data_IF_505969291702
#
_entry.id   IF_505969291702
#
_cell.length_a   1.000
_cell.length_b   1.000
_cell.length_c   1.000
_cell.angle_alpha   90.00
_cell.angle_beta   90.00
_cell.angle_gamma   90.00
#
_symmetry.space_group_name_H-M   'P 1'
#
loop_
_entity.id
_entity.type
_entity.pdbx_description
1 polymer ?
#
# COMPACT_ATOMS: atom_id res chain seq x y z
N UNK A 1 12.31 -6.64 29.06
CA UNK A 1 12.16 -7.15 27.89
C UNK A 1 10.93 -8.30 28.59
N UNK A 2 9.46 -7.39 27.44
CA UNK A 2 8.20 -8.16 27.81
C UNK A 2 8.23 -8.58 26.43
N UNK A 3 7.62 -10.07 26.81
CA UNK A 3 7.32 -11.07 25.63
C UNK A 3 6.21 -11.12 25.05
N UNK A 4 5.83 -10.75 24.19
CA UNK A 4 4.30 -10.68 23.42
C UNK A 4 3.93 -11.79 23.24
N UNK A 5 2.83 -11.81 23.98
CA UNK A 5 2.05 -13.45 23.60
C UNK A 5 1.38 -13.53 22.58
N UNK A 6 2.07 -15.05 22.29
CA UNK A 6 1.31 -15.02 20.81
C UNK A 6 0.39 -15.31 20.27
N UNK A 7 -0.85 -14.48 20.94
CA UNK A 7 -2.90 -14.37 21.04
C UNK A 7 -2.68 -12.92 21.06
N UNK A 8 -1.58 -11.99 21.08
CA UNK A 8 -2.02 -10.50 21.11
C UNK A 8 -2.47 -9.85 19.63
N UNK A 9 -4.02 -10.22 19.51
CA UNK A 9 -4.75 -9.44 18.08
C UNK A 9 -3.83 -7.75 18.01
N UNK A 10 -2.86 -7.79 17.09
CA UNK A 10 -2.61 -6.47 16.93
C UNK A 10 -3.18 -5.46 15.75
N UNK A 11 -4.76 -5.74 15.94
CA UNK A 11 -5.45 -4.53 15.51
C UNK A 11 -5.84 -3.69 16.47
N UNK A 12 -5.25 -3.51 17.50
CA UNK A 12 -5.15 -2.37 18.23
C UNK A 12 -3.99 -1.32 18.31
N UNK A 13 -3.06 -1.61 17.44
CA UNK A 13 -2.10 -0.84 16.93
C UNK A 13 -2.35 0.06 15.84
N UNK A 14 -3.73 0.65 15.22
CA UNK A 14 -3.88 1.38 14.21
C UNK A 14 -3.01 2.43 14.43
N UNK A 15 -1.72 2.57 14.47
CA UNK A 15 -0.55 3.59 14.07
C UNK A 15 -0.78 3.69 12.66
N UNK A 16 -0.22 4.88 12.12
CA UNK A 16 0.36 4.71 10.85
C UNK A 16 0.34 6.12 9.68
N UNK A 17 0.28 6.38 9.05
CA UNK A 17 0.07 7.67 8.33
C UNK A 17 -0.78 6.80 6.62
N UNK A 18 -2.02 7.03 6.71
CA UNK A 18 -3.44 6.79 6.02
C UNK A 18 -3.05 6.45 4.68
N UNK A 19 -2.33 7.57 4.12
CA UNK A 19 -1.80 6.79 2.36
C UNK A 19 -1.00 5.40 2.24
N UNK A 20 -0.38 5.18 3.24
CA UNK A 20 0.89 3.92 3.40
C UNK A 20 0.28 2.64 3.60
N UNK A 21 -1.37 2.95 4.50
CA UNK A 21 -1.97 1.68 5.34
C UNK A 21 -2.69 0.95 4.10
N UNK A 22 -1.98 -0.89 4.27
CA UNK A 22 -2.67 -1.58 3.80
C UNK A 22 -4.07 -2.01 3.91
N UNK A 23 -5.09 -2.06 3.29
CA UNK A 23 -6.35 -2.70 3.45
C UNK A 23 -6.67 -3.31 4.58
N UNK A 24 -5.88 -4.15 5.17
CA UNK A 24 -6.51 -5.00 5.91
C UNK A 24 -5.70 -4.14 6.93
N UNK A 25 -5.26 -3.17 7.53
CA UNK A 25 -4.88 -2.17 8.25
C UNK A 25 -5.69 -1.16 8.76
N UNK A 26 -6.36 -0.71 6.96
CA UNK A 26 -7.74 -0.05 7.29
C UNK A 26 -8.68 -0.38 7.62
N UNK A 27 -8.79 -1.65 7.40
CA UNK A 27 -10.54 -2.15 8.07
C UNK A 27 -10.02 -3.22 9.71
N UNK A 28 -8.88 -2.79 10.10
CA UNK A 28 -9.00 -2.78 11.30
C UNK A 28 -8.80 -5.32 11.58
N UNK A 29 -8.24 -5.40 10.50
CA UNK A 29 -8.36 -7.03 10.60
C UNK A 29 -6.57 -7.07 10.62
N UNK A 30 -6.52 -8.58 11.13
CA UNK A 30 -4.99 -8.97 11.67
C UNK A 30 -4.38 -8.75 10.34
N UNK A 31 -3.34 -7.91 10.45
CA UNK A 31 -2.12 -7.97 9.74
C UNK A 31 -1.08 -8.42 9.71
N UNK A 32 -0.57 -9.35 8.75
CA UNK A 32 1.03 -9.53 8.69
C UNK A 32 2.42 -8.78 8.41
N UNK A 33 3.30 -9.25 7.78
CA UNK A 33 4.36 -8.77 7.20
C UNK A 33 3.76 -8.36 5.98
N UNK A 34 2.52 -8.53 5.40
CA UNK A 34 2.18 -8.37 3.86
C UNK A 34 2.02 -6.73 3.82
N UNK A 35 1.34 -5.90 5.28
CA UNK A 35 0.84 -4.58 5.56
C UNK A 35 2.16 -3.75 4.56
N UNK A 36 3.41 -4.71 4.90
CA UNK A 36 4.60 -3.71 5.09
C UNK A 36 5.39 -3.54 3.49
N UNK A 37 5.08 -4.77 2.72
CA UNK A 37 5.21 -4.75 1.49
C UNK A 37 3.95 -3.95 1.01
N UNK A 38 2.77 -3.70 1.19
CA UNK A 38 1.88 -2.64 0.46
C UNK A 38 2.06 -1.13 1.00
N UNK A 39 3.02 -0.99 2.33
CA UNK A 39 3.46 0.08 2.18
C UNK A 39 5.17 0.44 1.34
N UNK A 40 5.74 -0.47 1.09
CA UNK A 40 6.94 -0.17 0.22
C UNK A 40 6.79 0.22 -1.20
N UNK A 41 5.24 -0.88 -1.65
CA UNK A 41 4.68 -0.32 -3.44
C UNK A 41 4.28 1.23 -3.17
N UNK A 42 3.71 1.51 -1.79
CA UNK A 42 2.84 2.77 -2.12
C UNK A 42 4.33 3.79 -2.17
N UNK A 43 5.48 3.41 -1.18
CA UNK A 43 6.65 4.49 -1.84
C UNK A 43 7.56 4.65 -3.03
N UNK A 44 7.18 2.91 -3.82
CA UNK A 44 7.97 3.31 -4.52
C UNK A 44 7.37 3.40 -5.83
N UNK A 45 6.14 3.89 -5.98
CA UNK A 45 4.87 4.64 -6.76
C UNK A 45 5.04 5.92 -6.47
N UNK A 46 5.12 6.63 -5.51
CA UNK A 46 5.41 7.58 -4.89
C UNK A 46 7.43 8.27 -5.22
N UNK A 47 8.33 7.49 -5.13
CA UNK A 47 9.78 7.71 -5.98
C UNK A 47 9.40 7.91 -7.46
N UNK A 48 8.85 6.67 -8.07
CA UNK A 48 8.81 6.41 -9.83
C UNK A 48 8.04 8.17 -10.19
N UNK A 49 6.56 8.08 -9.54
CA UNK A 49 5.76 9.16 -10.13
C UNK A 49 5.79 10.71 -9.40
N UNK A 50 6.70 10.74 -8.39
CA UNK A 50 6.72 11.95 -7.17
C UNK A 50 4.87 12.08 -6.62
N UNK A 51 4.11 10.97 -7.25
CA UNK A 51 2.66 10.78 -6.65
C UNK A 51 2.51 9.74 -5.93
N UNK A 52 1.93 9.50 -4.91
CA UNK A 52 0.88 8.64 -4.24
C UNK A 52 -0.22 7.87 -4.97
N UNK A 53 -0.35 6.35 -4.89
CA UNK A 53 -1.36 6.01 -5.55
C UNK A 53 -2.72 6.71 -5.08
N UNK A 54 -3.04 6.52 -3.58
CA UNK A 54 -4.09 6.50 -3.13
C UNK A 54 -4.27 7.80 -2.27
N UNK A 55 -4.68 8.85 -2.80
CA UNK A 55 -4.65 10.49 -2.24
C UNK A 55 -6.19 10.68 -1.45
N UNK A 56 -6.52 11.26 -0.67
CA UNK A 56 -7.76 11.91 0.24
C UNK A 56 -7.05 13.19 1.19
N UNK A 57 -8.01 13.80 1.52
CA UNK A 57 -8.14 14.66 2.57
C UNK A 57 -8.24 13.82 4.27
N UNK A 58 -9.22 12.84 4.20
CA UNK A 58 -9.11 11.99 5.81
C UNK A 58 -8.98 10.68 5.12
N UNK A 59 -8.92 10.05 6.44
CA UNK A 59 -8.62 8.24 6.79
C UNK A 59 -9.47 7.51 5.93
N UNK A 60 -11.12 8.10 5.62
CA UNK A 60 -12.35 7.04 5.50
C UNK A 60 -11.65 7.33 3.60
N UNK A 61 -11.72 8.82 3.04
CA UNK A 61 -11.47 8.73 1.98
C UNK A 61 -10.02 7.92 0.85
N UNK A 62 -9.20 7.52 1.86
CA UNK A 62 -8.42 7.15 1.41
C UNK A 62 -9.03 5.39 1.50
N UNK A 63 -9.02 5.23 2.12
CA UNK A 63 -9.93 3.67 2.41
C UNK A 63 -11.04 3.22 1.36
N UNK A 64 -11.63 4.46 1.55
CA UNK A 64 -12.64 4.23 0.32
C UNK A 64 -12.10 4.09 -1.28
N UNK A 65 -11.29 4.76 -1.12
CA UNK A 65 -10.69 4.21 -2.95
C UNK A 65 -9.53 3.27 -2.96
N UNK A 66 -8.48 3.15 -1.52
CA UNK A 66 -7.87 1.79 -1.67
C UNK A 66 -9.16 0.54 -1.78
N UNK A 67 -10.11 0.43 -1.03
CA UNK A 67 -11.08 -0.54 -1.38
C UNK A 67 -12.33 -0.59 -2.71
N UNK A 68 -11.94 0.54 -2.97
CA UNK A 68 -13.07 0.74 -4.66
C UNK A 68 -12.86 0.40 -5.98
N UNK A 69 -10.98 0.76 -5.66
CA UNK A 69 -10.42 0.23 -7.10
C UNK A 69 -8.83 0.21 -6.70
N UNK A 70 -8.28 -0.98 -7.29
CA UNK A 70 -6.45 -1.38 -6.66
C UNK A 70 -6.44 -0.43 -8.32
N UNK A 71 -5.29 0.89 -7.94
CA UNK A 71 -4.33 1.40 -8.38
C UNK A 71 -3.35 0.32 -9.36
N UNK A 72 -3.07 0.75 -10.57
CA UNK A 72 -2.59 0.40 -11.57
C UNK A 72 -0.99 1.20 -11.77
N UNK A 73 0.09 1.27 -11.93
CA UNK A 73 0.73 1.91 -11.92
C UNK A 73 1.79 1.30 -13.62
N UNK A 74 1.45 2.23 -14.46
CA UNK A 74 1.99 2.28 -16.22
C UNK A 74 3.12 2.88 -16.12
N UNK A 75 3.80 2.42 -17.47
CA UNK A 75 4.97 3.15 -17.75
C UNK A 75 4.43 3.20 -19.76
N UNK A 76 3.91 4.75 -19.57
CA UNK A 76 3.09 4.88 -21.11
C UNK A 76 4.37 6.45 -21.82
N UNK A 77 4.48 6.16 -23.29
CA UNK A 77 5.21 7.47 -23.53
C UNK A 77 4.83 8.46 -23.14
N UNK A 78 5.74 9.58 -23.15
CA UNK A 78 5.50 10.59 -22.52
C UNK A 78 5.33 11.30 -21.14
N UNK A 79 5.30 9.96 -20.20
CA UNK A 79 5.90 9.97 -18.62
C UNK A 79 6.97 10.55 -18.40
N UNK A 80 7.11 11.05 -17.10
CA UNK A 80 8.48 11.49 -16.78
C UNK A 80 9.51 10.36 -16.35
N UNK A 81 8.94 9.45 -16.65
CA UNK A 81 9.38 7.61 -16.21
C UNK A 81 8.92 6.83 -17.36
N UNK A 82 9.36 7.53 -18.37
CA UNK A 82 8.50 6.53 -19.38
C UNK A 82 10.20 5.76 -20.02
N UNK A 83 11.37 6.14 -19.35
CA UNK A 83 12.47 5.00 -19.16
C UNK A 83 12.81 4.12 -18.36
N UNK A 84 11.46 4.47 -18.05
CA UNK A 84 11.91 2.81 -16.56
C UNK A 84 11.56 1.71 -17.01
N UNK A 85 12.21 0.51 -16.39
CA UNK A 85 11.99 -0.49 -16.70
C UNK A 85 10.55 -0.92 -16.86
N UNK A 86 9.96 -1.71 -17.31
CA UNK A 86 8.22 -2.21 -17.18
C UNK A 86 8.41 -3.43 -15.85
N UNK A 87 9.76 -4.16 -15.44
CA UNK A 87 9.80 -4.61 -14.28
C UNK A 87 9.60 -3.47 -13.27
N UNK A 88 10.05 -2.13 -12.95
CA UNK A 88 9.61 -1.34 -12.11
C UNK A 88 7.99 -0.91 -11.68
N UNK A 89 7.35 -0.69 -12.71
CA UNK A 89 6.14 -0.88 -12.59
C UNK A 89 5.15 -1.92 -12.25
N UNK A 90 5.58 -3.30 -12.57
CA UNK A 90 5.12 -4.83 -12.59
C UNK A 90 5.50 -4.79 -10.95
N UNK A 91 6.72 -4.59 -10.13
CA UNK A 91 7.00 -4.83 -8.65
C UNK A 91 6.16 -3.92 -8.19
N UNK A 92 6.00 -2.84 -8.46
CA UNK A 92 4.99 -1.77 -7.76
C UNK A 92 3.45 -1.90 -7.59
N UNK A 93 3.24 -2.81 -8.80
CA UNK A 93 1.52 -3.65 -8.69
C UNK A 93 1.32 -4.65 -8.46
N UNK A 94 2.40 -5.66 -7.79
CA UNK A 94 2.70 -6.58 -6.83
C UNK A 94 2.72 -6.40 -5.97
N UNK A 95 3.36 -5.16 -5.37
CA UNK A 95 3.08 -4.62 -4.32
C UNK A 95 2.14 -4.25 -3.08
N UNK A 96 0.76 -3.51 -4.50
CA UNK A 96 -0.11 -2.50 -3.88
C UNK A 96 -1.19 -3.69 -4.05
N UNK A 97 -0.98 -4.90 -4.05
CA UNK A 97 -2.16 -5.46 -4.08
C UNK A 97 -3.11 -6.27 -2.99
N UNK A 98 -4.44 -5.96 -3.27
CA UNK A 98 -5.26 -5.78 -2.14
C UNK A 98 -5.45 -6.81 -1.50
N UNK A 99 -5.47 -8.10 -2.23
CA UNK A 99 -5.09 -9.65 -0.96
C UNK A 99 -3.66 -9.94 -1.37
N UNK A 100 -3.04 -9.90 -0.08
CA UNK A 100 -1.45 -10.42 -0.07
C UNK A 100 -1.47 -11.93 -0.80
N UNK A 101 -1.90 -12.78 -1.03
CA UNK A 101 -2.43 -14.00 -1.56
C UNK A 101 -2.75 -14.33 -2.75
N UNK A 102 -2.94 -13.46 -3.53
CA UNK A 102 -2.94 -13.39 -5.17
C UNK A 102 -1.41 -13.54 -5.70
#
# INVERSE_FOLDING_TARGET
MEYLKPDQDNHDVISGTPGYMAPEVMLNRNHSFSADYFALGVIACECMTGKRPYRGKTKETIRDKILAKQEEVTIEQGQPWDDYPPEAADFINKCILKDPRQ
#
